data_IF_158277418851
#
_entry.id   IF_158277418851
#
_cell.length_a   1.000
_cell.length_b   1.000
_cell.length_c   1.000
_cell.angle_alpha   90.00
_cell.angle_beta   90.00
_cell.angle_gamma   90.00
#
_symmetry.space_group_name_H-M   'P 1'
#
loop_
_entity.id
_entity.type
_entity.pdbx_description
1 polymer ?
#
# COMPACT_ATOMS: atom_id res chain seq x y z
N UNK A 1 39.12 -26.16 -23.41
CA UNK A 1 38.21 -26.64 -22.03
C UNK A 1 38.72 -26.24 -20.77
N UNK A 2 39.61 -25.82 -20.45
CA UNK A 2 40.36 -25.55 -19.14
C UNK A 2 39.75 -23.91 -18.82
N UNK A 3 39.86 -23.07 -19.80
CA UNK A 3 39.46 -22.08 -19.52
C UNK A 3 37.72 -21.66 -19.45
N UNK A 4 36.92 -22.96 -19.77
CA UNK A 4 35.60 -22.51 -19.65
C UNK A 4 35.04 -23.04 -18.02
N UNK A 5 35.86 -23.89 -17.77
CA UNK A 5 35.89 -24.44 -16.50
C UNK A 5 35.97 -23.69 -15.11
N UNK A 6 37.33 -23.26 -15.35
CA UNK A 6 37.52 -21.40 -14.72
C UNK A 6 36.73 -20.15 -14.51
N UNK A 7 36.05 -20.38 -15.58
CA UNK A 7 34.68 -18.77 -15.83
C UNK A 7 33.80 -19.99 -14.93
N UNK A 8 33.23 -21.14 -15.27
CA UNK A 8 32.29 -21.65 -14.44
C UNK A 8 32.62 -21.99 -12.70
N UNK A 9 33.36 -22.08 -12.56
CA UNK A 9 33.42 -22.33 -10.76
C UNK A 9 34.12 -20.15 -10.02
N UNK A 10 34.08 -19.68 -11.02
CA UNK A 10 34.71 -18.23 -10.76
C UNK A 10 33.40 -17.40 -10.11
N UNK A 11 32.08 -17.84 -11.33
CA UNK A 11 30.73 -17.55 -11.92
C UNK A 11 29.94 -18.45 -10.39
N UNK A 12 30.54 -19.65 -10.10
CA UNK A 12 29.90 -20.37 -9.00
C UNK A 12 30.03 -20.07 -7.40
N UNK A 13 31.11 -19.26 -7.26
CA UNK A 13 31.78 -18.66 -6.15
C UNK A 13 30.97 -17.29 -5.79
N UNK A 14 31.53 -16.30 -6.92
CA UNK A 14 30.69 -15.28 -6.52
C UNK A 14 28.78 -15.38 -6.16
N UNK A 15 28.13 -16.36 -7.20
CA UNK A 15 27.10 -16.76 -6.70
C UNK A 15 26.70 -16.84 -5.15
N UNK A 16 27.24 -17.78 -4.69
CA UNK A 16 27.77 -17.85 -3.45
C UNK A 16 27.92 -16.95 -2.19
N UNK A 17 28.82 -16.25 -2.41
CA UNK A 17 29.08 -15.28 -1.81
C UNK A 17 27.87 -14.17 -1.96
N UNK A 18 27.77 -13.84 -2.71
CA UNK A 18 26.07 -13.44 -2.81
C UNK A 18 24.95 -13.92 -2.42
N UNK A 19 25.04 -15.02 -2.31
CA UNK A 19 23.61 -16.30 -1.30
C UNK A 19 23.70 -15.76 -0.18
N UNK A 20 25.58 -15.77 0.42
CA UNK A 20 25.73 -16.00 2.21
C UNK A 20 25.53 -14.36 2.52
N UNK A 21 25.94 -13.33 1.54
CA UNK A 21 25.31 -12.14 2.22
C UNK A 21 24.17 -11.32 2.22
N UNK A 22 23.05 -11.89 1.22
CA UNK A 22 21.48 -12.08 1.00
C UNK A 22 21.16 -12.66 2.44
N UNK A 23 21.60 -14.04 2.74
CA UNK A 23 20.95 -13.95 3.79
C UNK A 23 21.27 -13.52 5.23
N UNK A 24 22.54 -12.89 5.66
CA UNK A 24 22.80 -12.33 6.31
C UNK A 24 22.30 -10.72 6.32
N UNK A 25 22.02 -10.37 5.32
CA UNK A 25 21.18 -8.92 5.56
C UNK A 25 19.67 -9.52 5.93
N UNK A 26 19.19 -10.49 5.18
CA UNK A 26 17.74 -11.23 5.96
C UNK A 26 17.73 -11.18 7.62
N UNK A 27 18.79 -11.71 8.56
CA UNK A 27 19.04 -11.79 9.53
C UNK A 27 19.19 -10.44 10.20
N UNK A 28 19.45 -9.36 9.83
CA UNK A 28 19.88 -8.03 10.31
C UNK A 28 18.62 -7.76 10.09
N UNK A 29 17.58 -7.48 8.93
CA UNK A 29 16.71 -6.80 9.02
C UNK A 29 15.62 -7.73 10.04
N UNK A 30 15.70 -9.00 9.97
CA UNK A 30 14.34 -9.54 10.77
C UNK A 30 15.02 -9.42 12.57
N UNK A 31 16.46 -8.87 12.27
CA UNK A 31 16.60 -8.66 14.03
C UNK A 31 15.79 -7.29 14.48
N UNK A 32 16.29 -6.25 13.30
CA UNK A 32 15.84 -5.09 13.30
C UNK A 32 14.34 -4.85 13.58
N UNK A 33 13.58 -5.43 12.38
CA UNK A 33 11.98 -5.70 13.01
C UNK A 33 11.71 -6.06 14.24
N UNK A 34 12.67 -6.86 14.70
CA UNK A 34 11.99 -7.50 16.30
C UNK A 34 12.22 -6.45 17.43
N UNK A 35 13.34 -5.78 17.18
CA UNK A 35 14.01 -4.50 17.85
C UNK A 35 12.70 -2.99 17.69
N UNK A 36 11.96 -3.10 16.56
CA UNK A 36 11.18 -2.21 16.50
C UNK A 36 10.19 -2.48 17.33
N UNK A 37 9.34 -3.89 17.34
CA UNK A 37 8.18 -4.49 17.74
C UNK A 37 8.46 -4.72 19.13
N UNK A 38 9.61 -4.59 19.56
CA UNK A 38 9.85 -4.98 21.17
C UNK A 38 9.96 -3.17 21.68
N UNK A 39 10.83 -2.18 21.43
CA UNK A 39 10.58 -1.03 21.32
C UNK A 39 9.11 -0.46 21.32
N UNK A 40 8.03 -1.02 20.57
CA UNK A 40 6.64 -0.22 20.45
C UNK A 40 5.66 -0.86 21.91
N UNK A 41 6.15 -2.52 21.61
CA UNK A 41 5.79 -3.35 23.48
C UNK A 41 6.29 -2.81 24.93
N UNK A 42 7.51 -1.86 24.89
CA UNK A 42 7.75 -1.39 25.90
C UNK A 42 7.18 -0.25 26.24
N UNK A 43 7.24 0.60 25.38
CA UNK A 43 6.29 1.69 25.12
C UNK A 43 4.91 2.01 25.63
N UNK A 44 4.23 0.82 24.94
CA UNK A 44 3.05 0.61 25.58
C UNK A 44 2.70 0.24 27.28
N UNK A 45 3.83 -0.47 27.85
CA UNK A 45 3.69 -1.04 28.90
C UNK A 45 4.47 -0.26 29.77
N UNK A 46 5.18 1.19 29.63
CA UNK A 46 5.48 2.12 30.35
C UNK A 46 4.48 3.36 30.79
N UNK A 47 3.60 3.32 29.69
CA UNK A 47 2.45 4.54 29.63
C UNK A 47 2.45 5.83 29.77
N UNK A 48 3.66 6.50 30.73
CA UNK A 48 4.51 7.67 30.59
C UNK A 48 5.19 7.92 30.44
N UNK A 49 4.88 8.45 29.13
CA UNK A 49 6.24 9.28 27.79
C UNK A 49 7.15 10.11 28.59
N UNK A 50 7.38 10.46 29.59
CA UNK A 50 8.68 10.97 30.84
C UNK A 50 9.56 9.68 30.79
N UNK A 51 9.28 8.86 30.93
CA UNK A 51 10.07 7.51 31.10
C UNK A 51 10.90 7.28 29.90
N UNK A 52 10.05 7.43 28.86
CA UNK A 52 10.93 6.55 27.52
C UNK A 52 11.52 7.59 26.67
N UNK A 53 10.48 8.71 26.48
CA UNK A 53 11.24 9.65 25.45
C UNK A 53 12.13 10.82 25.38
N UNK A 54 12.83 10.85 26.97
CA UNK A 54 13.97 11.12 26.49
C UNK A 54 15.12 10.75 26.29
N UNK A 55 15.38 9.43 26.54
CA UNK A 55 16.18 8.13 26.27
C UNK A 55 15.98 7.99 24.76
N UNK A 56 14.80 7.86 23.80
CA UNK A 56 14.44 8.24 22.27
C UNK A 56 15.15 9.09 21.70
N UNK A 57 14.99 10.43 22.33
CA UNK A 57 15.71 11.44 21.79
C UNK A 57 17.38 11.97 21.62
N UNK A 58 17.79 11.34 23.39
CA UNK A 58 19.23 11.59 23.39
C UNK A 58 19.86 10.45 22.16
N UNK A 59 19.38 9.27 21.64
CA UNK A 59 19.82 8.90 20.79
C UNK A 59 19.62 9.25 19.37
N UNK A 60 18.76 10.41 19.34
CA UNK A 60 18.21 10.37 18.07
C UNK A 60 17.81 9.11 16.81
N UNK A 61 16.51 8.87 17.78
CA UNK A 61 16.36 7.45 17.42
C UNK A 61 15.09 7.60 16.38
N UNK A 62 14.52 8.30 16.59
CA UNK A 62 13.54 8.79 15.34
C UNK A 62 14.14 9.06 14.25
N UNK A 63 15.10 9.92 13.76
CA UNK A 63 15.48 10.64 13.29
C UNK A 63 16.54 9.42 12.21
N UNK A 64 16.91 8.50 12.90
CA UNK A 64 17.47 7.18 12.34
C UNK A 64 17.00 6.35 11.90
N UNK A 65 15.39 6.26 12.07
CA UNK A 65 14.29 5.28 11.86
C UNK A 65 13.75 5.76 10.28
N UNK A 66 13.65 7.48 10.53
CA UNK A 66 12.67 7.98 9.68
C UNK A 66 13.73 7.96 8.09
N UNK A 67 15.39 8.24 8.66
CA UNK A 67 15.69 8.66 7.48
C UNK A 67 16.38 7.12 6.28
N UNK A 68 16.89 5.88 7.73
CA UNK A 68 16.57 3.99 7.07
C UNK A 68 15.09 4.15 6.56
N UNK A 69 14.16 4.09 7.05
CA UNK A 69 12.62 3.91 6.50
C UNK A 69 12.24 4.59 4.95
N UNK A 70 12.85 5.75 4.97
CA UNK A 70 12.61 6.30 3.78
C UNK A 70 14.18 5.99 2.46
N UNK A 71 14.92 5.41 2.55
CA UNK A 71 15.49 4.93 2.22
C UNK A 71 15.48 3.53 1.27
N UNK A 72 14.78 2.83 2.25
CA UNK A 72 13.96 1.24 1.91
C UNK A 72 12.29 1.27 1.31
N UNK A 73 11.95 2.60 1.58
CA UNK A 73 10.47 2.93 1.08
C UNK A 73 11.14 3.54 -0.88
N UNK A 74 12.24 4.12 -0.75
CA UNK A 74 13.09 4.38 -2.16
C UNK A 74 13.49 3.56 -2.88
N UNK A 75 13.93 2.30 -2.11
CA UNK A 75 14.31 1.22 -2.82
C UNK A 75 13.09 -0.03 -2.89
N UNK A 76 12.10 0.42 -3.01
CA UNK A 76 11.08 -0.54 -2.40
C UNK A 76 11.44 -2.08 -2.07
N UNK A 77 12.29 -2.25 -1.26
CA UNK A 77 12.79 -3.00 -0.29
C UNK A 77 12.28 -3.43 1.06
N UNK A 78 12.22 -4.36 1.93
CA UNK A 78 12.61 -4.21 3.01
C UNK A 78 11.15 -3.81 3.71
N UNK A 79 9.99 -4.17 3.39
CA UNK A 79 8.33 -3.75 3.24
C UNK A 79 8.41 -3.89 4.78
N UNK A 80 8.91 -5.39 5.57
CA UNK A 80 8.52 -5.39 6.98
C UNK A 80 8.98 -4.65 8.20
N UNK A 81 9.95 -4.10 7.57
CA UNK A 81 10.74 -3.05 8.50
C UNK A 81 10.07 -1.54 8.25
N UNK A 82 9.84 -1.09 6.95
CA UNK A 82 8.97 0.22 6.84
C UNK A 82 7.77 0.13 7.61
N UNK A 83 6.73 -1.17 7.52
CA UNK A 83 5.94 -1.05 7.85
C UNK A 83 5.84 -1.39 9.84
N UNK A 84 6.55 -2.07 10.22
CA UNK A 84 7.09 -1.85 12.25
C UNK A 84 7.55 -0.36 12.30
N UNK A 85 8.37 0.24 11.05
CA UNK A 85 8.73 1.46 11.73
C UNK A 85 7.58 2.79 11.95
N UNK A 86 6.81 2.36 10.28
CA UNK A 86 4.96 3.52 10.58
C UNK A 86 4.08 3.20 11.64
N UNK A 87 3.87 1.87 12.29
CA UNK A 87 3.39 1.69 12.92
C UNK A 87 3.72 2.19 14.39
N UNK A 88 5.61 1.84 14.91
CA UNK A 88 5.93 2.48 15.76
C UNK A 88 5.57 4.16 16.06
N UNK A 89 5.95 4.94 14.62
CA UNK A 89 5.22 6.17 14.51
C UNK A 89 3.88 6.86 14.82
N UNK A 90 3.11 5.65 14.53
CA UNK A 90 1.55 5.71 14.68
C UNK A 90 1.32 5.08 16.09
N UNK A 91 2.07 4.59 17.03
CA UNK A 91 2.22 4.34 18.48
C UNK A 91 1.92 5.79 18.75
N UNK A 92 3.69 6.09 18.63
CA UNK A 92 3.89 7.24 19.04
C UNK A 92 3.16 8.68 18.67
N UNK A 93 2.69 8.35 17.85
CA UNK A 93 1.64 9.61 17.27
C UNK A 93 0.40 10.01 18.49
N UNK A 94 0.20 9.07 19.20
CA UNK A 94 -0.93 9.35 20.84
C UNK A 94 -0.26 10.04 22.02
N UNK A 95 0.46 10.08 21.77
CA UNK A 95 1.55 11.41 22.70
C UNK A 95 1.87 12.40 22.43
N UNK A 96 0.75 13.44 22.97
CA UNK A 96 1.49 14.88 22.18
C UNK A 96 3.18 15.03 22.35
N UNK A 97 4.19 15.00 23.26
CA UNK A 97 5.27 15.21 23.48
C UNK A 97 6.48 14.20 22.05
N UNK A 98 5.74 13.25 22.27
CA UNK A 98 6.51 12.16 21.23
C UNK A 98 6.24 12.31 19.74
N UNK A 99 4.50 12.87 19.17
CA UNK A 99 4.18 13.14 18.23
C UNK A 99 4.87 14.72 17.99
N UNK A 100 4.78 15.96 18.90
CA UNK A 100 5.90 17.31 18.57
C UNK A 100 7.07 16.56 18.09
N UNK A 101 7.57 16.11 19.11
CA UNK A 101 8.97 15.06 18.59
C UNK A 101 9.37 14.86 17.04
N UNK A 102 8.44 13.49 16.66
CA UNK A 102 8.35 13.24 15.31
C UNK A 102 8.00 14.24 14.05
N UNK A 103 7.19 15.37 14.25
CA UNK A 103 6.93 16.63 13.48
C UNK A 103 8.11 17.03 13.22
N UNK A 104 9.06 17.75 14.01
CA UNK A 104 10.11 18.25 14.29
C UNK A 104 11.44 17.22 13.77
N UNK A 105 11.10 16.18 13.33
CA UNK A 105 12.47 15.21 12.94
C UNK A 105 11.93 15.32 11.67
N UNK A 106 10.97 16.18 10.66
CA UNK A 106 10.80 16.41 9.26
C UNK A 106 9.83 14.83 8.78
N UNK A 107 9.45 14.37 9.53
CA UNK A 107 8.24 13.57 9.30
C UNK A 107 7.86 13.35 7.62
N UNK A 108 6.92 15.14 7.60
CA UNK A 108 6.20 14.84 6.64
C UNK A 108 6.99 14.90 5.59
N UNK A 109 8.01 16.11 5.29
CA UNK A 109 9.16 16.04 4.00
C UNK A 109 9.61 15.03 3.88
N UNK A 110 10.03 14.05 4.42
CA UNK A 110 11.20 12.59 4.22
C UNK A 110 9.77 11.59 3.66
N UNK A 111 8.94 11.69 4.19
CA UNK A 111 8.13 10.92 3.60
C UNK A 111 6.96 11.12 2.47
N UNK A 112 6.49 11.84 2.03
CA UNK A 112 5.07 12.73 1.96
C UNK A 112 5.88 11.99 0.14
N UNK A 113 7.20 12.81 -0.46
CA UNK A 113 7.66 12.11 -1.68
C UNK A 113 8.09 10.96 -1.46
N UNK A 114 8.51 10.62 -0.73
CA UNK A 114 8.90 8.91 -1.08
C UNK A 114 7.71 8.43 -1.32
N UNK A 115 6.12 8.31 -0.86
CA UNK A 115 5.12 7.81 -0.61
C UNK A 115 4.81 7.57 -1.91
N UNK A 116 4.84 8.63 -3.02
CA UNK A 116 4.39 8.77 -4.14
C UNK A 116 4.20 7.90 -5.04
N UNK A 117 5.81 6.59 -4.98
CA UNK A 117 6.16 5.68 -5.51
C UNK A 117 5.51 3.88 -5.10
N UNK A 118 4.58 4.22 -3.48
CA UNK A 118 4.23 3.06 -2.98
C UNK A 118 3.04 2.67 -3.97
N UNK A 119 1.73 3.63 -5.14
CA UNK A 119 1.21 3.27 -5.27
C UNK A 119 1.04 3.90 -6.69
N UNK A 120 2.93 4.14 -7.59
CA UNK A 120 3.21 4.45 -8.74
C UNK A 120 2.75 3.40 -9.88
N UNK A 121 2.84 2.06 -9.11
CA UNK A 121 2.04 1.16 -10.08
C UNK A 121 0.51 0.67 -10.46
N UNK A 122 -0.36 1.69 -9.41
CA UNK A 122 -1.33 1.36 -10.17
C UNK A 122 -1.88 2.38 -11.04
N UNK A 123 -1.32 3.26 -11.34
CA UNK A 123 -1.88 4.05 -12.24
C UNK A 123 -2.14 3.72 -13.90
N UNK A 124 -3.15 3.87 -14.16
CA UNK A 124 -3.74 3.27 -15.26
C UNK A 124 -2.95 3.80 -16.73
N UNK A 125 -2.75 4.81 -16.68
CA UNK A 125 -2.43 6.10 -17.35
C UNK A 125 -0.91 6.64 -18.04
N UNK A 126 0.33 6.63 -17.38
CA UNK A 126 1.43 6.86 -17.68
C UNK A 126 2.81 5.84 -17.34
N UNK A 127 2.91 4.83 -17.80
CA UNK A 127 3.78 3.96 -18.06
C UNK A 127 5.00 4.74 -18.87
N UNK A 128 5.92 5.05 -17.80
CA UNK A 128 7.28 5.20 -18.78
C UNK A 128 8.34 3.67 -19.31
N UNK A 129 8.03 3.02 -20.05
CA UNK A 129 8.94 1.87 -20.23
C UNK A 129 9.51 1.97 -19.33
N UNK A 130 10.55 0.45 -18.90
CA UNK A 130 11.31 0.20 -18.29
C UNK A 130 11.29 -0.17 -16.90
N UNK A 131 10.51 -0.22 -16.23
CA UNK A 131 10.51 -0.75 -14.58
C UNK A 131 9.38 -2.25 -14.63
N UNK A 132 10.06 -2.97 -14.49
CA UNK A 132 9.01 -4.84 -14.30
C UNK A 132 8.03 -4.27 -13.55
N UNK A 133 6.53 -4.41 -13.85
CA UNK A 133 5.73 -4.24 -12.73
C UNK A 133 5.83 -5.25 -11.47
N UNK A 134 6.12 -4.39 -10.83
CA UNK A 134 6.04 -5.49 -8.79
C UNK A 134 4.49 -5.19 -8.82
N UNK A 135 4.59 -7.05 -8.90
CA UNK A 135 3.08 -7.55 -8.82
C UNK A 135 2.69 -7.59 -7.56
N UNK A 136 1.71 -6.85 -7.84
CA UNK A 136 0.46 -6.67 -6.27
C UNK A 136 0.19 -7.77 -6.47
N UNK A 137 0.50 -8.46 -5.67
CA UNK A 137 -0.89 -10.05 -5.30
C UNK A 137 -1.23 -9.82 -3.72
N UNK A 138 -2.85 -9.61 -4.10
CA UNK A 138 -3.90 -9.39 -2.86
C UNK A 138 -3.59 -10.92 -2.63
N UNK A 139 -3.49 -11.35 -1.94
CA UNK A 139 -3.54 -12.62 -1.40
C UNK A 139 -4.04 -12.60 0.33
N UNK A 140 -4.58 -13.08 0.90
CA UNK A 140 -5.42 -12.92 2.22
C UNK A 140 -4.39 -13.60 3.05
N UNK A 141 -4.10 -12.68 4.75
CA UNK A 141 -3.88 -12.74 5.37
C UNK A 141 -2.23 -12.41 5.80
N UNK A 142 -2.13 -11.40 6.35
CA UNK A 142 -0.72 -11.18 6.62
C UNK A 142 0.44 -10.55 6.31
N UNK A 143 0.27 -10.58 4.57
CA UNK A 143 1.00 -10.13 3.67
C UNK A 143 1.15 -8.64 3.79
N UNK A 144 2.26 -7.74 4.39
CA UNK A 144 2.66 -6.51 4.05
C UNK A 144 2.76 -6.21 2.51
N UNK A 145 1.57 -5.15 2.20
CA UNK A 145 1.85 -4.37 0.99
C UNK A 145 2.59 -2.84 0.83
N UNK A 146 3.04 -2.62 -0.14
CA UNK A 146 3.12 -1.41 -0.47
C UNK A 146 2.29 0.00 -0.28
N UNK A 147 0.63 -0.47 -0.72
CA UNK A 147 -0.43 0.10 -1.07
C UNK A 147 -0.69 0.09 0.80
N UNK A 148 -0.84 -1.08 1.24
CA UNK A 148 -0.81 -1.06 2.87
C UNK A 148 -0.04 0.13 3.38
N UNK A 149 1.17 0.01 2.99
CA UNK A 149 2.35 0.79 3.57
C UNK A 149 1.86 2.25 3.80
N UNK A 150 1.72 2.70 2.14
CA UNK A 150 0.93 4.34 2.13
C UNK A 150 -0.90 4.43 2.76
N UNK A 151 -1.34 3.74 3.34
CA UNK A 151 -2.68 3.60 3.76
C UNK A 151 -2.34 4.06 5.40
N UNK A 152 -1.21 3.52 6.02
CA UNK A 152 -0.55 3.46 7.42
C UNK A 152 -0.08 4.99 7.33
N UNK A 153 0.49 5.10 6.32
CA UNK A 153 0.95 6.94 6.10
C UNK A 153 -0.44 7.89 5.95
N UNK A 154 -1.20 7.59 5.47
CA UNK A 154 -2.57 8.25 5.85
C UNK A 154 -2.60 7.97 7.00
N UNK A 155 -3.33 6.90 7.69
CA UNK A 155 -3.38 7.03 9.05
C UNK A 155 -2.55 7.75 10.38
N UNK A 156 -1.05 7.36 9.84
CA UNK A 156 0.16 8.42 10.76
C UNK A 156 -0.41 10.32 10.87
N UNK A 157 -0.62 10.44 9.49
CA UNK A 157 -1.13 11.88 9.27
C UNK A 157 -2.51 12.31 9.94
N UNK A 158 -3.29 11.14 9.84
CA UNK A 158 -4.28 11.44 10.13
C UNK A 158 -4.24 11.70 12.07
N UNK A 159 -4.03 10.60 12.41
CA UNK A 159 -3.09 10.56 14.18
C UNK A 159 -2.57 11.86 14.31
N UNK A 160 -1.24 12.29 13.81
CA UNK A 160 -0.31 13.25 14.20
C UNK A 160 -1.45 14.90 13.94
N UNK A 161 -2.28 14.85 12.92
CA UNK A 161 -3.01 16.18 12.85
C UNK A 161 -4.31 16.12 13.69
N UNK A 162 -4.90 15.04 14.11
CA UNK A 162 -5.97 14.83 15.98
C UNK A 162 -4.95 15.24 17.00
N UNK A 163 -3.76 14.86 17.42
CA UNK A 163 -2.98 14.85 18.57
C UNK A 163 -2.18 16.75 18.64
N UNK A 164 -1.83 16.95 17.51
CA UNK A 164 -1.45 18.23 17.64
C UNK A 164 -1.40 19.33 16.66
N UNK A 165 -3.22 18.82 16.00
CA UNK A 165 -3.82 20.55 15.84
C UNK A 165 -3.54 21.43 14.20
N UNK A 166 -3.63 22.07 14.89
CA UNK A 166 -3.12 23.29 14.24
C UNK A 166 -1.42 23.57 13.84
N UNK A 167 -0.64 22.45 14.95
CA UNK A 167 0.96 22.58 14.38
C UNK A 167 1.21 21.50 13.45
N UNK A 168 -0.10 20.69 13.46
CA UNK A 168 0.47 19.56 12.28
C UNK A 168 -0.46 20.18 10.63
N UNK A 169 -1.37 21.43 10.92
CA UNK A 169 -2.16 21.50 9.80
C UNK A 169 -1.87 21.83 8.47
N UNK A 170 -0.24 22.20 8.35
CA UNK A 170 0.35 22.68 7.35
C UNK A 170 1.52 21.18 6.67
N UNK A 171 2.01 20.53 7.72
CA UNK A 171 2.30 18.95 7.18
C UNK A 171 0.94 18.24 6.57
N UNK A 172 0.15 18.55 7.13
CA UNK A 172 -0.86 17.90 6.69
C UNK A 172 -1.69 17.78 5.18
N UNK A 173 -1.41 19.49 4.97
CA UNK A 173 -1.98 20.10 3.84
C UNK A 173 -0.62 20.23 2.63
N UNK A 174 0.60 19.91 2.97
CA UNK A 174 1.44 19.12 2.04
C UNK A 174 1.03 17.84 1.73
N UNK A 175 0.83 16.79 2.79
CA UNK A 175 0.38 15.89 1.96
C UNK A 175 -0.80 15.85 1.04
N UNK A 176 -1.21 16.36 1.49
CA UNK A 176 -2.93 16.89 0.52
C UNK A 176 -2.37 16.99 -0.64
N UNK A 177 -1.66 18.35 -0.98
CA UNK A 177 -1.08 18.74 -2.31
C UNK A 177 0.03 17.76 -2.75
N UNK A 178 0.65 17.05 -2.09
CA UNK A 178 1.46 15.76 -2.87
C UNK A 178 0.79 14.40 -3.39
N UNK A 179 -0.25 14.33 -2.71
CA UNK A 179 -1.33 12.57 -2.92
C UNK A 179 -2.36 13.44 -3.47
N UNK A 180 -2.73 15.04 -3.49
CA UNK A 180 -4.04 14.86 -4.23
C UNK A 180 -4.82 14.36 -5.31
N UNK A 181 -3.95 13.64 -6.43
CA UNK A 181 -4.60 12.94 -7.29
C UNK A 181 -5.08 11.62 -7.04
N UNK A 182 -3.99 10.95 -6.32
CA UNK A 182 -4.25 9.38 -5.20
C UNK A 182 -5.19 9.34 -4.25
N UNK A 183 -5.66 10.43 -3.64
CA UNK A 183 -6.40 10.71 -2.65
C UNK A 183 -8.28 11.07 -3.44
N UNK A 184 -7.99 11.78 -4.52
CA UNK A 184 -9.23 11.63 -5.41
C UNK A 184 -9.22 10.53 -6.23
N UNK A 185 -8.77 9.77 -6.89
CA UNK A 185 -8.49 8.19 -7.35
C UNK A 185 -9.45 7.53 -6.31
N UNK A 186 -8.71 7.40 -5.37
CA UNK A 186 -9.44 5.71 -4.23
C UNK A 186 -10.87 6.47 -4.11
N UNK A 187 -11.07 7.43 -4.16
CA UNK A 187 -12.89 7.98 -4.15
C UNK A 187 -13.48 7.93 -5.15
N UNK A 188 -13.14 8.15 -6.26
CA UNK A 188 -13.45 7.39 -8.02
C UNK A 188 -13.39 6.07 -7.58
N UNK A 189 -12.48 5.52 -7.38
CA UNK A 189 -12.49 3.76 -7.50
C UNK A 189 -14.25 3.33 -7.10
N UNK A 190 -14.47 4.14 -5.84
CA UNK A 190 -15.49 3.52 -5.07
C UNK A 190 -16.93 3.11 -6.13
N UNK A 191 -17.65 1.74 -5.95
CA UNK A 191 -18.61 1.64 -6.78
C UNK A 191 -18.31 1.31 -7.94
N UNK A 192 -17.10 1.66 -8.91
CA UNK A 192 -16.35 1.31 -10.14
C UNK A 192 -15.58 -0.16 -9.87
N UNK A 193 -14.87 -0.27 -8.73
CA UNK A 193 -13.86 -1.36 -8.17
C UNK A 193 -14.11 -1.28 -7.05
N UNK A 194 -15.43 -3.34 -7.06
CA UNK A 194 -14.95 -3.43 -5.86
C UNK A 194 -14.40 -4.42 -5.14
N UNK A 195 -12.86 -4.12 -5.24
CA UNK A 195 -12.39 -5.31 -4.46
C UNK A 195 -12.07 -4.78 -2.84
N UNK A 196 -11.60 -5.32 -1.93
CA UNK A 196 -11.32 -5.26 -0.79
C UNK A 196 -10.38 -3.88 -0.74
N UNK A 197 -9.51 -3.87 -1.38
CA UNK A 197 -8.30 -2.66 -1.24
C UNK A 197 -8.65 -1.75 -1.51
N UNK A 198 -9.47 -1.56 -2.70
CA UNK A 198 -10.02 -0.05 -2.96
C UNK A 198 -10.80 0.61 -1.65
N UNK A 199 -11.84 -0.61 -1.60
CA UNK A 199 -12.66 0.08 -0.59
C UNK A 199 -11.90 0.25 0.34
N UNK A 200 -11.21 -0.18 1.52
CA UNK A 200 -9.92 0.06 2.19
C UNK A 200 -9.62 1.41 2.12
N UNK A 201 -8.91 1.99 0.81
CA UNK A 201 -8.45 2.87 0.86
C UNK A 201 -9.17 3.92 0.57
N UNK A 202 -10.29 4.05 0.42
CA UNK A 202 -11.57 4.99 0.16
C UNK A 202 -11.97 5.09 1.70
N UNK A 203 -11.91 3.98 2.25
CA UNK A 203 -12.00 4.53 3.86
C UNK A 203 -10.64 5.08 4.62
N UNK A 204 -9.67 5.07 4.50
CA UNK A 204 -8.39 5.59 4.86
C UNK A 204 -8.50 7.42 4.31
N UNK A 205 -8.54 7.31 3.22
CA UNK A 205 -9.16 8.16 2.69
C UNK A 205 -10.37 9.95 3.47
N UNK A 206 -11.33 8.90 3.71
CA UNK A 206 -12.45 9.48 3.93
C UNK A 206 -12.62 9.87 5.49
N UNK A 207 -11.47 8.85 5.98
CA UNK A 207 -11.44 9.24 7.57
C UNK A 207 -10.29 10.40 7.53
N UNK A 208 -9.19 10.27 6.59
CA UNK A 208 -8.49 11.85 6.61
C UNK A 208 -9.10 12.99 6.04
N UNK A 209 -9.94 13.21 4.98
CA UNK A 209 -10.61 14.20 5.26
C UNK A 209 -11.80 14.57 6.00
N UNK A 210 -12.66 13.85 6.92
CA UNK A 210 -12.76 13.95 8.06
C UNK A 210 -12.07 14.72 8.90
N UNK A 211 -10.72 14.33 9.33
CA UNK A 211 -10.04 15.29 10.04
C UNK A 211 -9.82 16.61 9.10
N UNK A 212 -9.22 16.53 8.15
CA UNK A 212 -8.92 17.76 8.08
C UNK A 212 -10.55 18.83 7.96
N UNK A 213 -11.36 18.42 7.60
CA UNK A 213 -12.62 18.82 7.61
C UNK A 213 -13.15 19.96 8.72
N UNK A 214 -12.31 19.82 9.84
CA UNK A 214 -12.12 20.45 11.13
C UNK A 214 -11.27 22.08 10.79
N UNK A 215 -10.68 21.92 9.73
CA UNK A 215 -9.93 22.76 9.27
C UNK A 215 -10.42 23.56 8.00
N UNK A 216 -11.75 23.55 7.52
CA UNK A 216 -12.14 24.04 6.12
C UNK A 216 -11.64 25.44 6.08
N UNK A 217 -11.75 26.22 6.91
CA UNK A 217 -11.46 27.81 6.49
C UNK A 217 -9.79 27.86 5.87
N UNK A 218 -8.95 27.35 6.96
CA UNK A 218 -7.59 27.33 5.95
C UNK A 218 -7.41 26.46 4.95
N UNK A 219 -8.20 25.44 5.35
CA UNK A 219 -7.91 24.45 3.81
C UNK A 219 -8.39 25.21 2.34
N UNK A 220 -9.68 26.06 2.51
CA UNK A 220 -9.84 26.91 1.51
C UNK A 220 -9.22 27.61 1.30
N UNK A 221 -8.44 28.48 2.23
CA UNK A 221 -7.28 29.37 1.87
C UNK A 221 -6.09 28.91 1.21
N UNK A 222 -5.96 27.86 1.27
CA UNK A 222 -4.17 27.07 1.25
C UNK A 222 -4.86 26.12 -0.09
N UNK A 223 -5.72 25.49 -0.62
CA UNK A 223 -5.66 24.52 -1.11
C UNK A 223 -7.51 24.52 -1.41
N UNK A 224 -7.89 25.88 -1.88
CA UNK A 224 -9.55 25.80 -2.58
C UNK A 224 -9.64 24.31 -3.54
N UNK A 225 -8.68 24.48 -4.56
CA UNK A 225 -9.46 23.35 -5.46
C UNK A 225 -9.16 21.94 -5.32
N UNK A 226 -8.13 21.43 -4.26
CA UNK A 226 -8.26 20.08 -3.93
C UNK A 226 -9.62 19.56 -2.95
N UNK A 227 -10.29 21.23 -2.01
CA UNK A 227 -10.92 20.95 -1.39
C UNK A 227 -12.05 20.14 -1.91
N UNK A 228 -12.57 21.33 -2.84
CA UNK A 228 -13.74 21.18 -3.93
C UNK A 228 -13.33 19.86 -4.53
N UNK A 229 -12.65 19.44 -5.52
CA UNK A 229 -12.37 18.14 -5.87
C UNK A 229 -12.56 16.89 -5.02
N UNK A 230 -11.76 17.14 -3.82
CA UNK A 230 -12.04 15.82 -3.01
C UNK A 230 -13.46 15.90 -1.81
N UNK A 231 -14.24 16.96 -1.75
CA UNK A 231 -15.66 17.33 -1.11
C UNK A 231 -16.59 16.45 -2.48
N UNK A 232 -16.46 16.80 -3.13
CA UNK A 232 -17.41 16.26 -4.51
C UNK A 232 -17.07 14.98 -4.58
N UNK A 233 -15.43 14.09 -4.33
CA UNK A 233 -15.25 12.75 -4.33
C UNK A 233 -16.24 12.36 -3.33
N UNK A 234 -16.37 12.84 -1.65
CA UNK A 234 -16.94 12.13 -0.87
C UNK A 234 -18.24 12.01 -1.25
N UNK A 235 -19.32 13.14 -1.51
CA UNK A 235 -20.70 12.97 -2.04
C UNK A 235 -20.76 12.01 -3.08
N UNK A 236 -19.82 11.94 -3.99
CA UNK A 236 -19.76 11.06 -5.00
C UNK A 236 -19.49 9.40 -4.24
N UNK A 237 -18.58 9.16 -3.20
CA UNK A 237 -18.77 7.83 -2.26
C UNK A 237 -19.77 7.29 -1.67
N UNK A 238 -20.83 8.71 -1.21
CA UNK A 238 -21.72 8.30 -0.51
C UNK A 238 -22.92 8.21 -1.10
N UNK A 239 -22.87 9.03 -2.34
CA UNK A 239 -24.13 8.29 -3.24
C UNK A 239 -24.05 6.92 -4.03
N UNK A 240 -22.94 6.59 -4.26
CA UNK A 240 -22.58 5.15 -4.90
C UNK A 240 -22.77 4.29 -3.87
N UNK A 241 -22.50 4.58 -2.18
CA UNK A 241 -22.64 3.28 -1.61
C UNK A 241 -23.41 2.99 -0.84
N UNK A 242 -24.81 4.33 -1.16
CA UNK A 242 -26.10 4.21 -0.67
C UNK A 242 -26.89 3.55 -1.79
N UNK A 243 -25.96 3.58 -3.05
CA UNK A 243 -26.92 3.30 -4.04
C UNK A 243 -26.63 1.25 -4.51
N UNK A 244 -25.42 1.35 -4.09
CA UNK A 244 -25.41 -0.11 -3.94
C UNK A 244 -26.08 -1.00 -2.28
N UNK A 245 -25.75 -0.24 -1.22
CA UNK A 245 -26.84 -0.87 -0.18
C UNK A 245 -27.54 -0.85 -0.06
N UNK A 246 -28.51 -0.41 -0.96
CA UNK A 246 -29.97 0.21 -1.35
C UNK A 246 -30.36 -1.39 -2.12
N UNK A 247 -29.48 -2.13 -3.01
CA UNK A 247 -29.58 -3.11 -3.57
C UNK A 247 -28.46 -4.06 -3.97
N UNK A 248 -28.62 -4.51 -2.87
CA UNK A 248 -28.05 -5.73 -2.46
C UNK A 248 -27.47 -7.03 -3.71
N UNK A 249 -28.47 -7.00 -4.39
CA UNK A 249 -29.00 -7.85 -5.02
C UNK A 249 -27.92 -7.70 -6.37
N UNK A 250 -27.63 -6.54 -6.87
CA UNK A 250 -26.79 -5.85 -7.55
C UNK A 250 -25.18 -5.85 -6.92
N UNK A 251 -25.15 -5.77 -5.98
CA UNK A 251 -23.93 -5.68 -5.30
C UNK A 251 -23.25 -6.86 -4.99
N UNK A 252 -24.24 -7.93 -4.53
CA UNK A 252 -23.91 -9.65 -4.79
C UNK A 252 -23.21 -9.96 -6.13
N UNK A 253 -24.38 -9.17 -7.27
CA UNK A 253 -23.89 -10.10 -8.47
C UNK A 253 -22.54 -9.24 -9.11
N UNK A 254 -21.90 -7.81 -8.92
CA UNK A 254 -20.65 -7.33 -9.12
C UNK A 254 -19.56 -7.62 -8.26
N UNK A 255 -19.87 -8.51 -7.17
CA UNK A 255 -19.06 -8.83 -6.32
C UNK A 255 -18.49 -10.55 -6.84
N UNK A 256 -19.62 -11.13 -7.42
CA UNK A 256 -19.31 -12.53 -8.20
C UNK A 256 -18.61 -12.23 -9.39
N UNK A 257 -18.62 -11.25 -10.29
CA UNK A 257 -17.81 -10.78 -11.25
C UNK A 257 -16.89 -10.18 -11.06
N UNK A 258 -16.81 -9.32 -9.80
CA UNK A 258 -15.28 -8.86 -9.66
C UNK A 258 -14.33 -9.74 -9.24
N UNK A 259 -14.55 -11.39 -8.34
CA UNK A 259 -14.25 -12.13 -8.01
C UNK A 259 -13.55 -13.41 -9.53
N UNK A 260 -14.57 -13.17 -10.20
CA UNK A 260 -14.45 -14.40 -11.27
C UNK A 260 -12.87 -13.61 -12.16
N UNK A 261 -12.99 -12.11 -12.51
CA UNK A 261 -11.82 -11.35 -12.91
C UNK A 261 -11.08 -11.78 -12.63
N UNK A 262 -10.61 -11.57 -10.92
CA UNK A 262 -9.56 -12.06 -9.98
C UNK A 262 -9.31 -13.32 -10.06
N UNK A 263 -10.24 -14.06 -10.07
CA UNK A 263 -9.08 -15.71 -10.36
C UNK A 263 -8.93 -16.17 -12.10
N UNK A 264 -9.55 -15.25 -12.96
CA UNK A 264 -9.40 -15.27 -14.57
C UNK A 264 -7.77 -15.02 -14.65
N UNK A 265 -7.19 -14.20 -13.90
CA UNK A 265 -5.97 -13.28 -14.04
C UNK A 265 -5.15 -14.47 -13.78
N UNK A 266 -5.84 -14.91 -12.07
CA UNK A 266 -4.60 -15.81 -11.71
C UNK A 266 -4.57 -17.01 -12.36
N UNK A 267 -6.09 -17.42 -13.12
CA UNK A 267 -5.62 -19.00 -14.16
C UNK A 267 -4.55 -18.60 -14.59
N UNK A 268 -4.55 -17.50 -15.98
CA UNK A 268 -3.60 -16.96 -16.43
C UNK A 268 -2.29 -17.13 -16.03
N UNK A 269 -1.56 -16.65 -14.96
CA UNK A 269 -0.38 -16.40 -14.69
C UNK A 269 0.13 -18.03 -14.33
N UNK A 270 -0.52 -18.53 -13.72
CA UNK A 270 -0.21 -20.38 -13.14
C UNK A 270 0.13 -21.01 -14.41
N UNK A 271 -0.72 -20.74 -15.96
CA UNK A 271 -0.23 -20.61 -16.62
C UNK A 271 0.91 -20.86 -17.63
N UNK A 272 1.56 -19.01 -16.97
CA UNK A 272 2.75 -18.68 -17.28
C UNK A 272 3.84 -19.27 -16.71
N UNK A 273 3.64 -19.91 -15.81
CA UNK A 273 4.79 -20.47 -14.65
C UNK A 273 4.77 -21.81 -15.08
N UNK A 274 4.07 -22.64 -15.47
CA UNK A 274 4.17 -24.01 -15.92
C UNK A 274 4.94 -23.99 -17.24
N UNK A 275 6.28 -25.21 -16.68
CA UNK A 275 6.95 -25.48 -17.67
C UNK A 275 6.25 -25.64 -18.92
N UNK A 276 7.09 -26.22 -19.99
CA UNK A 276 6.55 -26.64 -21.45
C UNK A 276 6.40 -28.15 -21.71
N UNK A 277 6.43 -28.81 -20.30
CA UNK A 277 6.19 -30.09 -20.09
C UNK A 277 4.62 -31.22 -19.30
N UNK A 278 4.40 -28.98 -18.13
CA UNK A 278 3.10 -29.25 -17.29
C UNK A 278 2.10 -28.49 -18.62
N UNK A 279 2.48 -27.60 -19.21
CA UNK A 279 1.32 -27.24 -20.13
C UNK A 279 0.46 -28.57 -21.32
N UNK A 280 1.37 -29.23 -21.43
CA UNK A 280 0.89 -30.21 -22.45
C UNK A 280 0.15 -31.24 -21.59
N UNK A 281 0.31 -31.92 -20.17
CA UNK A 281 -0.48 -32.50 -19.16
C UNK A 281 -1.74 -31.57 -18.86
N UNK A 282 -2.20 -30.78 -18.50
CA UNK A 282 -2.99 -29.75 -18.86
C UNK A 282 -4.12 -29.27 -19.64
N UNK A 283 -3.09 -29.32 -21.11
CA UNK A 283 -4.14 -30.01 -22.18
C UNK A 283 -4.66 -31.07 -22.55
N UNK A 284 -4.39 -32.23 -21.94
CA UNK A 284 -4.40 -33.61 -21.40
C UNK A 284 -5.39 -34.08 -21.08
N UNK A 285 -6.45 -33.00 -19.86
CA UNK A 285 -6.97 -33.28 -18.80
C UNK A 285 -8.28 -32.50 -18.80
N UNK A 286 -8.66 -31.75 -19.98
CA UNK A 286 -9.33 -30.56 -20.68
C UNK A 286 -10.55 -31.54 -21.59
N UNK A 287 -11.65 -32.37 -20.56
CA UNK A 287 -12.42 -33.08 -20.88
C UNK A 287 -13.89 -32.04 -20.47
N UNK A 288 -13.84 -31.07 -21.28
CA UNK A 288 -14.94 -29.78 -20.60
C UNK A 288 -14.58 -28.93 -21.73
N UNK A 289 -14.98 -28.86 -23.46
CA UNK A 289 -15.43 -28.73 -24.33
C UNK A 289 -17.17 -28.43 -24.08
N UNK A 290 -17.86 -27.77 -23.64
CA UNK A 290 -19.16 -27.19 -24.35
C UNK A 290 -19.46 -26.09 -23.15
N UNK A 291 -19.74 -24.96 -24.02
CA UNK A 291 -20.16 -23.58 -23.22
C UNK A 291 -19.73 -22.08 -24.11
N UNK A 292 -20.42 -22.07 -25.75
CA UNK A 292 -20.96 -21.82 -26.20
C UNK A 292 -21.87 -21.81 -27.19
N UNK A 293 -22.87 -21.83 -27.52
CA UNK A 293 -23.84 -21.71 -28.05
C UNK A 293 -23.54 -21.26 -29.75
N UNK A 294 -23.54 -22.36 -30.33
CA UNK A 294 -23.43 -22.39 -32.00
C UNK A 294 -24.51 -21.01 -32.74
N UNK A 295 -23.57 -20.21 -32.68
CA UNK A 295 -24.48 -19.20 -33.90
C UNK A 295 -25.65 -19.51 -35.17
N UNK A 296 -25.78 -21.21 -34.62
CA UNK A 296 -26.77 -22.01 -35.83
C UNK A 296 -27.69 -22.15 -35.09
N UNK A 297 -27.97 -22.01 -34.03
CA UNK A 297 -29.24 -21.96 -33.11
C UNK A 297 -30.42 -20.40 -32.56
N UNK A 298 -29.13 -19.60 -33.46
CA UNK A 298 -30.43 -18.05 -33.58
C UNK A 298 -31.54 -17.92 -34.40
N UNK A 299 -31.31 -18.95 -35.44
CA UNK A 299 -32.21 -18.80 -36.75
C UNK A 299 -33.22 -19.97 -36.57
N UNK A 300 -34.06 -20.27 -35.78
CA UNK A 300 -35.00 -21.50 -35.68
C UNK A 300 -35.42 -20.37 -34.46
N UNK A 301 -35.36 -19.53 -33.53
CA UNK A 301 -37.02 -19.04 -33.03
C UNK A 301 -37.40 -18.00 -33.20
N UNK A 302 -37.26 -17.86 -34.77
CA UNK A 302 -37.81 -16.68 -35.44
C UNK A 302 -39.04 -16.89 -36.68
N UNK A 303 -39.96 -17.69 -36.38
CA UNK A 303 -41.45 -18.35 -36.78
C UNK A 303 -42.28 -18.27 -36.04
#
# INVERSE_FOLDING_TARGET
>A
MLQSLMSSVGVEHHKLQDKKQKARLDVQLKLQVVSICLLEELIAALDSADAWLPVVKQHSLLECLLASAQVWIQALQGIKYVRSVLMLFLALSKYPEAASTLMLTGLSQQLCVSFCRLYAADHPTVAPSNVKPVKVISAMSDCATWVGVYHLGIELTVAMLSTLKFNFLDDAFNFVGVHQDRLKQSLECVGVVLTESALVEAEHTCRFLRELSRYRRQWRMQLPHALNALMLGVCQVIQRTVALLARPKILQHLLEKGNNRENAVRIGHDKLLMTPHERRLSQQSSSEDIDWPSNELIQTQGR
#
